data_IF_784643374626
#
_entry.id   IF_784643374626
#
_cell.length_a   1.000
_cell.length_b   1.000
_cell.length_c   1.000
_cell.angle_alpha   90.00
_cell.angle_beta   90.00
_cell.angle_gamma   90.00
#
_symmetry.space_group_name_H-M   'P 1'
#
loop_
_entity.id
_entity.type
_entity.pdbx_description
1 polymer ?
#
# COMPACT_ATOMS: atom_id res chain seq x y z
N UNK A 1 17.21 -32.15 -22.12
CA UNK A 1 17.06 -31.15 -20.90
C UNK A 1 17.70 -30.42 -21.37
N UNK A 2 16.53 -29.23 -21.11
CA UNK A 2 16.98 -27.70 -21.54
C UNK A 2 17.53 -26.88 -20.53
N UNK A 3 19.11 -27.02 -20.40
CA UNK A 3 19.41 -26.29 -19.30
C UNK A 3 19.30 -24.70 -18.29
N UNK A 4 18.10 -24.34 -18.78
CA UNK A 4 17.13 -22.94 -18.87
C UNK A 4 16.24 -23.17 -17.76
N UNK A 5 16.58 -23.74 -16.32
CA UNK A 5 15.10 -23.41 -15.09
C UNK A 5 16.06 -24.07 -14.30
N UNK A 6 17.11 -22.89 -13.89
CA UNK A 6 17.80 -23.29 -12.42
C UNK A 6 16.78 -22.17 -11.74
N UNK A 7 15.46 -22.54 -10.72
CA UNK A 7 14.80 -21.66 -10.27
C UNK A 7 15.35 -20.54 -9.41
N UNK A 8 14.91 -19.05 -9.55
CA UNK A 8 15.46 -18.14 -8.97
C UNK A 8 15.58 -18.53 -7.18
N UNK A 9 16.46 -17.95 -6.67
CA UNK A 9 17.06 -17.68 -5.28
C UNK A 9 15.60 -17.94 -4.68
N UNK A 10 15.51 -18.25 -3.52
CA UNK A 10 14.01 -17.91 -2.12
C UNK A 10 14.03 -16.72 -2.10
N UNK A 11 14.97 -15.94 -1.99
CA UNK A 11 15.14 -14.71 -1.30
C UNK A 11 14.61 -13.45 -2.95
N UNK A 12 14.98 -14.19 -4.31
CA UNK A 12 14.42 -13.48 -4.78
C UNK A 12 13.51 -13.34 -5.22
N UNK A 13 12.63 -14.41 -5.22
CA UNK A 13 11.19 -14.74 -5.25
C UNK A 13 10.35 -14.46 -4.36
N UNK A 14 11.02 -14.30 -2.87
CA UNK A 14 10.11 -13.47 -1.88
C UNK A 14 10.38 -11.97 -1.92
N UNK A 15 11.00 -11.56 -2.55
CA UNK A 15 10.97 -9.74 -3.02
C UNK A 15 10.46 -9.84 -4.15
N UNK A 16 10.26 -10.15 -5.21
CA UNK A 16 9.06 -10.27 -5.91
C UNK A 16 7.47 -10.17 -5.76
N UNK A 17 7.27 -11.09 -4.99
CA UNK A 17 5.69 -11.81 -4.86
C UNK A 17 5.82 -10.06 -3.03
N UNK A 18 6.24 -10.18 -2.49
CA UNK A 18 6.17 -9.62 -1.61
C UNK A 18 6.59 -8.24 -1.09
N UNK A 19 7.60 -7.60 -1.98
CA UNK A 19 8.62 -6.51 -1.81
C UNK A 19 9.36 -6.69 -1.03
N UNK A 20 9.85 -7.50 0.06
CA UNK A 20 10.77 -7.69 1.61
C UNK A 20 11.18 -8.84 1.45
N UNK A 21 13.02 -9.07 1.85
CA UNK A 21 13.49 -10.30 1.77
C UNK A 21 13.11 -11.59 2.71
N UNK A 22 13.16 -12.95 2.89
CA UNK A 22 13.47 -13.10 3.64
C UNK A 22 12.75 -13.49 5.02
N UNK A 23 11.78 -13.71 6.02
CA UNK A 23 11.97 -12.82 7.57
C UNK A 23 11.60 -11.74 7.26
N UNK A 24 11.74 -10.66 6.50
CA UNK A 24 11.68 -9.27 6.86
C UNK A 24 10.11 -8.66 6.56
N UNK A 25 9.21 -9.34 6.37
CA UNK A 25 7.98 -9.29 6.34
C UNK A 25 7.44 -8.10 7.13
N UNK A 26 7.08 -6.69 7.19
CA UNK A 26 6.78 -6.12 8.07
C UNK A 26 5.88 -6.49 8.42
N UNK A 27 5.90 -6.44 10.08
CA UNK A 27 4.82 -6.93 11.51
C UNK A 27 3.63 -6.05 10.99
N UNK A 28 3.51 -5.32 10.19
CA UNK A 28 2.29 -4.19 10.61
C UNK A 28 2.14 -3.54 9.33
N UNK A 29 1.46 -3.32 8.43
CA UNK A 29 0.85 -2.92 7.27
C UNK A 29 1.49 -1.04 7.31
N UNK A 30 2.25 -0.78 6.04
CA UNK A 30 2.47 0.28 5.98
C UNK A 30 1.96 1.03 5.10
N UNK A 31 1.54 2.18 5.32
CA UNK A 31 0.87 3.33 4.33
C UNK A 31 1.73 3.42 3.08
N UNK A 32 0.92 3.10 1.48
CA UNK A 32 2.28 3.50 0.56
C UNK A 32 1.93 4.79 0.38
N UNK A 33 1.03 5.69 1.24
CA UNK A 33 1.57 7.63 1.00
C UNK A 33 2.50 7.66 1.65
N UNK A 34 2.58 7.59 3.09
CA UNK A 34 3.45 8.42 4.09
C UNK A 34 4.84 7.43 4.83
N UNK A 35 4.18 5.66 4.31
CA UNK A 35 5.04 5.11 4.96
C UNK A 35 4.69 4.54 6.31
N UNK A 36 3.94 5.28 7.15
CA UNK A 36 3.65 5.00 8.12
C UNK A 36 3.19 3.54 8.79
N UNK A 37 3.75 2.75 9.90
CA UNK A 37 2.60 1.88 10.42
C UNK A 37 1.22 2.07 10.49
N UNK A 38 0.20 1.18 9.73
CA UNK A 38 -0.94 1.64 10.47
C UNK A 38 -2.44 0.37 10.20
N UNK A 39 -2.85 0.23 10.86
CA UNK A 39 -4.03 -0.70 11.06
C UNK A 39 -5.00 -0.26 10.04
N UNK A 40 -5.42 0.58 9.93
CA UNK A 40 -6.15 0.97 9.11
C UNK A 40 -6.28 2.21 7.70
N UNK A 41 -6.41 1.44 6.43
CA UNK A 41 -6.43 2.27 5.19
C UNK A 41 -8.18 2.44 4.66
N UNK A 42 -7.94 3.28 4.19
CA UNK A 42 -9.10 4.07 3.23
C UNK A 42 -9.06 3.75 2.01
N UNK A 43 -10.39 3.14 1.61
CA UNK A 43 -10.24 2.92 0.02
C UNK A 43 -11.21 3.44 -0.48
N UNK A 44 -10.89 3.80 -1.93
CA UNK A 44 -11.95 4.35 -2.93
C UNK A 44 -12.92 3.14 -2.87
N UNK A 45 -14.39 3.68 -3.95
CA UNK A 45 -15.12 2.44 -4.40
C UNK A 45 -14.71 1.76 -5.49
N UNK A 46 -13.32 2.40 -6.65
CA UNK A 46 -12.94 1.50 -7.24
C UNK A 46 -12.01 0.22 -6.32
N UNK A 47 -11.29 0.40 -5.23
CA UNK A 47 -10.48 -0.89 -4.39
C UNK A 47 -9.16 0.22 -4.29
N UNK A 48 -8.89 1.56 -4.54
CA UNK A 48 -7.61 1.73 -4.68
C UNK A 48 -7.81 2.40 -3.70
N UNK A 49 -6.55 2.48 -2.66
CA UNK A 49 -6.00 3.21 -1.09
C UNK A 49 -5.06 4.54 -1.50
N UNK A 50 -6.65 5.08 -0.87
CA UNK A 50 -6.40 6.94 -0.37
C UNK A 50 -5.24 7.10 0.23
N UNK A 51 -5.23 6.42 1.44
CA UNK A 51 -4.07 6.69 2.54
C UNK A 51 -4.78 6.01 3.78
N UNK A 52 -3.98 6.38 4.94
CA UNK A 52 -3.99 6.04 6.40
C UNK A 52 -4.74 7.41 7.29
N UNK A 53 -4.92 6.96 8.29
CA UNK A 53 -5.81 7.83 9.24
C UNK A 53 -4.94 9.07 9.59
N UNK A 54 -3.96 8.58 9.37
CA UNK A 54 -2.51 10.60 9.08
C UNK A 54 -2.43 10.93 7.78
N UNK A 55 -3.06 10.35 6.64
CA UNK A 55 -2.99 10.49 5.34
C UNK A 55 -4.70 11.67 5.12
N UNK A 56 -5.28 11.13 5.72
CA UNK A 56 -6.81 11.06 5.06
C UNK A 56 -7.37 11.69 6.53
N UNK A 57 -7.70 13.12 6.31
CA UNK A 57 -9.07 13.36 7.46
C UNK A 57 -10.91 13.76 6.97
N UNK A 58 -11.33 13.39 7.71
CA UNK A 58 -12.85 13.96 7.13
C UNK A 58 -13.15 14.88 7.34
N UNK A 59 -13.65 15.73 6.36
CA UNK A 59 -13.91 17.18 6.23
C UNK A 59 -15.55 16.96 6.12
N UNK A 60 -16.26 17.82 6.39
CA UNK A 60 -17.39 18.06 6.35
C UNK A 60 -17.91 18.45 4.78
N UNK A 61 -18.73 17.89 4.03
CA UNK A 61 -19.37 18.02 2.62
C UNK A 61 -20.12 19.36 2.35
N UNK A 62 -20.09 20.12 3.85
CA UNK A 62 -21.59 21.48 3.48
C UNK A 62 -20.01 22.51 3.71
N UNK A 63 -18.72 22.14 4.67
CA UNK A 63 -17.72 22.86 4.83
C UNK A 63 -16.96 22.95 3.68
N UNK A 64 -16.71 22.04 2.84
CA UNK A 64 -15.89 21.34 2.25
C UNK A 64 -16.15 22.42 0.28
N UNK A 65 -17.55 22.55 0.20
CA UNK A 65 -17.85 22.80 -0.96
C UNK A 65 -18.45 24.39 -1.23
N UNK A 66 -17.96 25.34 0.05
CA UNK A 66 -18.47 26.33 -0.12
C UNK A 66 -17.19 27.42 -0.64
N UNK A 67 -16.15 26.49 -1.09
CA UNK A 67 -15.52 27.65 -1.77
C UNK A 67 -14.90 26.64 -3.08
N UNK A 68 -15.15 27.47 -3.81
CA UNK A 68 -14.97 26.68 -5.81
C UNK A 68 -14.59 25.99 -6.01
N UNK A 69 -16.20 25.34 -6.71
CA UNK A 69 -15.95 24.86 -8.17
C UNK A 69 -15.83 25.70 -9.72
N UNK A 70 -14.74 26.13 -9.32
CA UNK A 70 -13.80 26.67 -10.87
C UNK A 70 -13.37 25.81 -11.75
#
# INVERSE_FOLDING_TARGET
MSLRYLPDHPVVQNMERTGYPDGKEPQFPHCPICGCETDTFYKDTYGDIFGCEECVTTADAWEATSDECN
#
